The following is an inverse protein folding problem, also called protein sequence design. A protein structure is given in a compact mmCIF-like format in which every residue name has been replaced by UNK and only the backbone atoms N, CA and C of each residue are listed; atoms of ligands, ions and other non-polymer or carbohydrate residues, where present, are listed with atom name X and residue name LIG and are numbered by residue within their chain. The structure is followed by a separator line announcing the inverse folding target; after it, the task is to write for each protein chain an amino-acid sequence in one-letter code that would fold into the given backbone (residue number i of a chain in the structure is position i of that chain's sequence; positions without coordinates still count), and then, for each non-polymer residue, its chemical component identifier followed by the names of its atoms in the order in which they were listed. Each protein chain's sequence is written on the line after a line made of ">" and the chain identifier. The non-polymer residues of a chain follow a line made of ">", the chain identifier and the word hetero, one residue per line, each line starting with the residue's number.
data_IF_103048969995
#
_entry.id   IF_103048969995
#
_cell.length_a   1.000
_cell.length_b   1.000
_cell.length_c   1.000
_cell.angle_alpha   90.00
_cell.angle_beta   90.00
_cell.angle_gamma   90.00
#
_symmetry.space_group_name_H-M   'P 1'
#
loop_
_entity.id
_entity.type
_entity.pdbx_description
1 polymer ?
#
# COMPACT_ATOMS: atom_id res chain seq x y z
N UNK A 1 8.01 17.06 7.28
CA UNK A 1 6.81 17.69 5.96
C UNK A 1 5.27 17.66 6.51
N UNK A 2 4.65 17.89 5.26
CA UNK A 2 3.23 17.96 6.04
C UNK A 2 2.59 16.78 6.29
N UNK A 3 2.60 15.96 6.44
CA UNK A 3 2.40 14.37 6.76
C UNK A 3 2.86 14.25 7.89
N UNK A 4 3.84 14.75 8.52
CA UNK A 4 4.45 13.87 9.96
C UNK A 4 3.76 14.20 11.07
N UNK A 5 3.22 13.57 11.72
CA UNK A 5 2.29 13.07 12.93
C UNK A 5 0.73 13.56 12.31
N UNK A 6 0.46 13.24 11.41
CA UNK A 6 -0.71 13.07 10.76
C UNK A 6 -1.23 11.97 10.85
N UNK A 7 -2.52 11.47 10.43
CA UNK A 7 -3.59 10.45 9.98
C UNK A 7 -4.82 11.17 9.53
N UNK A 8 -5.23 9.94 8.37
CA UNK A 8 -6.13 10.54 7.40
C UNK A 8 -7.27 11.27 8.35
N UNK A 9 -8.14 12.33 7.94
CA UNK A 9 -9.23 13.24 8.45
C UNK A 9 -10.09 12.00 9.31
N UNK A 10 -10.72 11.06 8.72
CA UNK A 10 -11.41 10.05 9.48
C UNK A 10 -10.76 9.05 8.39
N UNK A 11 -10.24 8.20 9.33
CA UNK A 11 -9.58 6.95 9.48
C UNK A 11 -10.19 5.75 10.57
N UNK A 12 -9.58 4.64 10.50
CA UNK A 12 -9.98 3.37 11.02
C UNK A 12 -8.85 2.71 11.10
N UNK A 13 -8.12 2.64 12.10
CA UNK A 13 -7.19 1.42 12.92
C UNK A 13 -6.85 0.11 13.15
N UNK A 14 -6.39 -0.66 12.46
CA UNK A 14 -6.16 -2.05 12.11
C UNK A 14 -5.02 -2.55 12.93
N UNK A 15 -4.84 -4.10 13.28
CA UNK A 15 -4.09 -4.78 13.07
C UNK A 15 -3.39 -4.98 12.00
N UNK A 16 -1.56 -5.06 11.97
CA UNK A 16 -1.17 -5.75 11.11
C UNK A 16 0.13 -6.55 11.42
N UNK A 17 0.17 -7.79 10.57
CA UNK A 17 1.51 -8.81 10.89
C UNK A 17 2.91 -8.91 9.73
N UNK A 18 2.40 -7.70 9.24
CA UNK A 18 3.12 -7.55 7.55
C UNK A 18 4.63 -7.33 7.74
N UNK A 19 5.38 -8.14 7.17
CA UNK A 19 6.82 -7.98 7.58
C UNK A 19 7.71 -8.28 6.13
N UNK A 20 9.05 -7.19 5.73
CA UNK A 20 9.35 -7.03 4.59
C UNK A 20 10.72 -7.25 4.81
N UNK A 21 11.65 -7.87 3.94
CA UNK A 21 13.00 -7.73 4.19
C UNK A 21 13.60 -6.14 4.33
N UNK A 22 14.42 -5.99 4.94
CA UNK A 22 15.05 -4.30 5.21
C UNK A 22 16.32 -4.14 5.70
N UNK A 23 17.42 -3.96 4.87
CA UNK A 23 18.63 -3.95 5.74
C UNK A 23 19.22 -2.48 5.83
N UNK A 24 19.72 -2.60 6.85
CA UNK A 24 20.77 -1.04 7.19
C UNK A 24 19.47 -0.12 7.37
N UNK A 25 19.91 1.23 8.02
CA UNK A 25 19.53 2.32 8.70
C UNK A 25 18.56 2.98 7.80
N UNK A 26 17.50 3.51 7.83
CA UNK A 26 16.23 3.82 7.21
C UNK A 26 16.47 5.75 7.24
N UNK A 27 16.25 6.42 6.33
CA UNK A 27 16.52 7.56 5.77
C UNK A 27 15.46 8.32 6.10
N UNK A 28 14.45 9.44 6.95
CA UNK A 28 13.34 10.36 6.26
C UNK A 28 13.42 10.84 5.14
N UNK A 29 12.24 10.71 4.56
CA UNK A 29 11.91 11.30 3.90
C UNK A 29 10.90 10.34 2.29
N UNK A 30 11.30 10.93 0.87
CA UNK A 30 10.34 10.24 0.22
C UNK A 30 11.35 8.91 0.11
N UNK A 31 10.17 7.74 -0.56
CA UNK A 31 10.81 6.38 -0.53
C UNK A 31 10.39 6.38 -2.00
N UNK A 32 9.28 6.71 -2.38
CA UNK A 32 8.68 6.37 -3.54
C UNK A 32 7.75 7.85 -4.08
N UNK A 33 8.27 8.65 -4.99
CA UNK A 33 7.48 9.86 -5.35
C UNK A 33 7.30 9.79 -7.00
N UNK A 34 6.14 9.94 -7.33
CA UNK A 34 5.44 10.03 -8.70
C UNK A 34 5.82 10.67 -9.51
N UNK A 35 6.19 10.12 -10.61
CA UNK A 35 7.20 11.14 -11.69
C UNK A 35 6.25 11.36 -12.84
N UNK A 36 5.01 10.53 -12.88
CA UNK A 36 4.02 11.21 -14.08
C UNK A 36 2.80 10.60 -14.11
N UNK A 37 1.70 11.02 -14.45
CA UNK A 37 0.13 10.51 -14.60
C UNK A 37 -0.11 9.52 -14.10
N UNK A 38 0.59 8.27 -14.18
CA UNK A 38 0.64 6.91 -14.34
C UNK A 38 1.01 6.25 -13.24
N UNK A 39 1.87 7.51 -12.20
CA UNK A 39 1.91 6.63 -11.00
C UNK A 39 0.81 7.58 -9.79
N UNK A 40 0.20 6.70 -9.22
CA UNK A 40 -0.92 6.68 -8.25
C UNK A 40 -0.83 7.23 -7.06
N UNK A 41 0.75 6.98 -6.62
CA UNK A 41 0.55 7.39 -5.13
C UNK A 41 1.82 7.62 -4.43
N UNK A 42 2.37 8.44 -3.48
CA UNK A 42 3.76 8.96 -3.19
C UNK A 42 3.74 8.11 -1.79
N UNK A 43 4.91 8.03 -1.49
CA UNK A 43 5.27 7.22 0.06
C UNK A 43 6.80 7.89 0.77
N UNK A 44 6.07 8.21 1.68
CA UNK A 44 7.36 8.85 2.70
C UNK A 44 7.77 7.99 3.52
N UNK A 45 8.73 8.48 4.27
CA UNK A 45 9.31 7.54 5.72
C UNK A 45 9.83 8.66 6.51
N UNK A 46 8.95 9.19 8.02
CA UNK A 46 9.55 10.01 8.96
C UNK A 46 9.11 9.36 10.42
N UNK A 47 10.58 9.26 10.99
CA UNK A 47 10.47 8.06 12.07
C UNK A 47 10.21 6.81 11.91
N UNK A 48 9.22 6.31 12.39
CA UNK A 48 8.95 4.74 12.84
C UNK A 48 7.58 4.73 11.81
N UNK A 49 7.36 5.89 10.82
CA UNK A 49 6.18 5.75 10.28
C UNK A 49 6.03 5.32 8.64
N UNK A 50 5.73 5.08 7.55
CA UNK A 50 5.20 5.26 6.34
C UNK A 50 3.90 5.88 5.94
N UNK A 51 4.35 6.79 5.38
CA UNK A 51 2.89 7.82 4.79
C UNK A 51 2.71 7.72 3.33
N UNK A 52 1.28 7.10 3.41
CA UNK A 52 1.32 6.86 1.64
C UNK A 52 -0.22 7.80 1.35
N UNK A 53 0.26 8.42 0.30
CA UNK A 53 -0.52 9.56 -0.69
C UNK A 53 -1.18 9.08 -1.37
N UNK A 54 -2.19 9.73 -2.07
CA UNK A 54 -2.02 10.25 -3.04
C UNK A 54 -1.78 10.63 -4.43
N UNK A 55 -1.22 10.76 -5.32
CA UNK A 55 -0.46 11.22 -5.67
C UNK A 55 -0.80 12.66 -6.26
N UNK A 56 -2.05 12.32 -6.84
CA UNK A 56 -2.87 13.41 -7.39
C UNK A 56 -3.57 14.19 -6.80
N UNK A 57 -3.92 13.73 -5.77
CA UNK A 57 -4.69 14.99 -4.53
C UNK A 57 -4.28 15.39 -3.03
N UNK A 58 -2.82 14.62 -3.21
CA UNK A 58 -2.15 14.96 -1.86
C UNK A 58 -2.95 14.14 -0.40
N UNK A 59 -4.25 13.46 -1.07
CA UNK A 59 -4.46 12.87 0.42
C UNK A 59 -4.02 11.75 0.87
N UNK A 60 -3.84 11.91 2.13
CA UNK A 60 -3.46 10.76 2.77
C UNK A 60 -4.20 9.81 3.09
N UNK A 61 -4.36 8.68 2.97
CA UNK A 61 -4.33 7.01 2.64
C UNK A 61 -4.27 6.68 3.79
N UNK A 62 -3.14 6.18 3.75
CA UNK A 62 -2.14 5.25 4.99
C UNK A 62 -1.37 5.91 5.51
N UNK A 63 -0.85 5.44 7.19
CA UNK A 63 0.23 5.36 7.95
C UNK A 63 0.28 3.94 8.53
N UNK A 64 1.27 3.67 8.32
CA UNK A 64 1.77 2.24 8.48
C UNK A 64 2.81 2.53 9.75
N UNK A 65 2.12 1.96 10.76
CA UNK A 65 3.34 2.01 11.93
C UNK A 65 4.62 1.13 12.06
N UNK A 66 5.54 1.34 11.66
CA UNK A 66 7.18 0.98 11.64
C UNK A 66 7.60 0.36 12.74
N UNK A 67 8.14 -1.10 12.78
CA UNK A 67 9.43 -1.00 13.36
C UNK A 67 10.65 -1.78 13.00
N UNK A 68 11.42 -0.85 12.43
CA UNK A 68 12.98 -1.57 11.92
C UNK A 68 13.74 -2.11 12.95
N UNK A 69 13.68 -3.50 12.40
CA UNK A 69 14.73 -4.09 12.61
C UNK A 69 16.29 -4.32 12.22
N UNK A 70 16.93 -4.93 12.22
CA UNK A 70 18.37 -5.15 11.95
C UNK A 70 18.24 -5.86 10.41
N UNK A 71 17.57 -6.63 10.12
CA UNK A 71 17.25 -7.57 8.95
C UNK A 71 15.57 -6.95 8.51
N UNK A 72 15.05 -6.64 8.53
CA UNK A 72 13.60 -6.61 8.44
C UNK A 72 13.15 -5.08 8.97
N UNK A 73 11.69 -4.93 8.61
CA UNK A 73 10.96 -4.28 9.31
C UNK A 73 9.59 -4.56 9.13
N UNK A 74 8.80 -4.70 10.71
CA UNK A 74 7.03 -5.24 11.09
C UNK A 74 6.91 -3.95 10.89
N UNK A 75 5.50 -3.66 10.39
CA UNK A 75 4.25 -3.31 10.85
C UNK A 75 2.88 -3.93 11.50
N UNK A 76 2.95 -3.20 12.43
CA UNK A 76 1.96 -4.21 13.44
C UNK A 76 0.43 -3.55 13.23
N UNK A 77 0.73 -1.82 12.72
CA UNK A 77 -0.79 -1.56 13.13
C UNK A 77 -0.95 -0.27 11.46
N UNK A 78 -1.95 -0.31 11.26
CA UNK A 78 -2.08 0.49 9.96
C UNK A 78 -3.51 1.58 10.90
N UNK A 79 -3.07 2.68 10.09
CA UNK A 79 -4.11 3.52 10.11
C UNK A 79 -4.90 3.92 8.78
N UNK A 80 -6.12 3.95 8.48
CA UNK A 80 -6.39 3.98 7.00
C UNK A 80 -7.44 5.01 6.90
N UNK A 81 -7.95 5.41 5.74
CA UNK A 81 -8.93 6.36 5.70
C UNK A 81 -10.11 5.31 5.30
N UNK A 82 -11.14 6.15 6.04
CA UNK A 82 -12.14 5.41 6.12
C UNK A 82 -12.74 4.80 4.83
N UNK A 83 -12.87 6.01 3.83
CA UNK A 83 -13.00 6.33 2.93
C UNK A 83 -13.27 4.99 1.76
N UNK A 84 -11.40 4.97 1.83
CA UNK A 84 -11.22 3.77 1.02
C UNK A 84 -11.18 2.47 1.25
N UNK A 85 -10.99 2.26 2.70
CA UNK A 85 -11.32 1.04 3.36
C UNK A 85 -12.24 0.58 3.07
N UNK A 86 -13.16 1.43 3.06
CA UNK A 86 -15.69 1.33 3.01
C UNK A 86 -15.22 -0.20 3.63
N UNK A 87 -15.11 -0.28 4.80
CA UNK A 87 -15.26 -1.58 5.93
C UNK A 87 -14.69 -2.91 5.37
N UNK A 88 -13.91 -2.76 4.45
CA UNK A 88 -13.05 -4.33 3.94
C UNK A 88 -11.49 -3.97 4.48
N UNK A 89 -11.04 -4.25 5.88
CA UNK A 89 -9.86 -3.61 6.45
C UNK A 89 -8.88 -5.07 6.02
N UNK A 90 -9.11 -6.04 5.72
CA UNK A 90 -8.16 -7.40 5.19
C UNK A 90 -7.92 -7.01 3.77
N UNK A 91 -8.59 -6.27 2.35
CA UNK A 91 -8.34 -5.64 1.21
C UNK A 91 -7.61 -4.46 1.43
N UNK A 92 -7.80 -3.74 2.35
CA UNK A 92 -6.99 -2.29 3.10
C UNK A 92 -5.56 -2.63 3.32
N UNK A 93 -5.01 -3.72 4.22
CA UNK A 93 -4.11 -4.21 4.31
C UNK A 93 -3.65 -4.97 3.26
N UNK A 94 -3.47 -5.98 2.46
CA UNK A 94 -3.47 -6.11 1.24
C UNK A 94 -3.09 -4.72 0.03
N UNK A 95 -3.81 -4.41 -0.03
CA UNK A 95 -3.38 -2.83 -0.53
C UNK A 95 -1.78 -2.57 -0.01
N UNK A 96 -2.07 -2.07 1.34
CA UNK A 96 -0.71 -1.62 1.60
C UNK A 96 0.64 -2.69 1.47
N UNK A 97 0.13 -3.95 1.65
CA UNK A 97 1.20 -4.95 1.62
C UNK A 97 1.97 -4.92 -0.12
N UNK A 98 0.89 -4.75 -0.95
CA UNK A 98 0.89 -4.74 -2.81
C UNK A 98 2.03 -3.10 -2.62
N UNK A 99 1.52 -2.42 -2.01
CA UNK A 99 2.62 -0.72 -2.27
C UNK A 99 3.83 -1.18 -1.89
N UNK A 100 4.01 -2.04 -0.85
CA UNK A 100 5.16 -1.66 -0.20
C UNK A 100 6.27 -2.93 -1.28
N UNK A 101 5.48 -3.48 -1.55
CA UNK A 101 6.47 -4.73 -2.09
C UNK A 101 6.82 -4.22 -4.27
N UNK A 102 5.54 -3.59 -4.40
CA UNK A 102 6.24 -2.97 -5.93
C UNK A 102 6.36 -1.67 -6.02
N UNK A 103 5.88 -0.85 -4.71
CA UNK A 103 6.70 0.62 -5.35
C UNK A 103 8.15 0.72 -4.49
N UNK A 104 8.11 0.08 -2.91
CA UNK A 104 9.53 0.27 -2.40
C UNK A 104 10.30 -0.64 -2.69
N UNK A 105 10.41 -2.01 -2.94
CA UNK A 105 10.56 -2.63 -3.23
C UNK A 105 11.13 -3.41 -4.84
N UNK A 106 10.37 -2.56 -5.52
CA UNK A 106 10.21 -2.92 -6.82
C UNK A 106 10.20 -3.89 -7.73
N UNK A 107 9.03 -4.84 -6.38
CA UNK A 107 8.88 -6.04 -7.41
C UNK A 107 8.03 -6.32 -8.31
N UNK A 108 7.55 -7.11 -9.18
CA UNK A 108 6.78 -7.42 -10.39
C UNK A 108 5.56 -8.39 -10.01
N UNK A 109 4.47 -7.80 -9.16
CA UNK A 109 3.81 -8.48 -8.45
C UNK A 109 2.28 -8.29 -8.63
N UNK A 110 0.99 -9.58 -8.93
CA UNK A 110 -0.28 -9.23 -9.01
C UNK A 110 -0.82 -8.16 -7.93
N UNK A 111 -1.77 -7.16 -7.79
CA UNK A 111 -2.45 -6.10 -7.58
C UNK A 111 -3.48 -7.07 -6.29
N UNK A 112 -3.74 -6.81 -5.49
CA UNK A 112 -4.70 -6.79 -4.44
C UNK A 112 -6.63 -6.49 -5.85
N UNK A 113 -7.37 -7.28 -5.57
CA UNK A 113 -8.71 -6.91 -5.73
C UNK A 113 -9.61 -7.20 -5.19
N UNK A 114 -10.83 -6.21 -4.43
CA UNK A 114 -11.87 -5.84 -3.38
C UNK A 114 -12.68 -7.33 -4.09
N UNK A 115 -13.06 -7.64 -3.18
CA UNK A 115 -14.37 -8.72 -3.20
C UNK A 115 -15.49 -8.13 -4.55
N UNK A 116 -16.12 -6.90 -3.85
CA UNK A 116 -16.75 -6.44 -5.22
C UNK A 116 -16.88 -6.94 -6.68
N UNK A 117 -15.05 -6.82 -7.54
CA UNK A 117 -14.58 -7.19 -8.59
C UNK A 117 -14.17 -8.26 -8.80
N UNK A 118 -14.33 -9.11 -7.98
CA UNK A 118 -13.75 -10.89 -8.68
C UNK A 118 -14.52 -11.14 -9.60
N UNK A 119 -16.13 -10.87 -9.82
CA UNK A 119 -16.87 -11.58 -10.81
C UNK A 119 -17.01 -10.70 -12.04
N UNK A 120 -16.08 -9.57 -11.86
CA UNK A 120 -16.78 -8.43 -12.41
C UNK A 120 -16.16 -8.66 -14.59
N UNK A 121 -16.10 -8.22 -15.46
CA UNK A 121 -15.64 -8.36 -16.65
C UNK A 121 -14.63 -7.36 -16.44
N UNK A 122 -13.66 -8.01 -17.45
CA UNK A 122 -11.93 -7.80 -17.13
C UNK A 122 -12.08 -6.52 -17.67
N UNK A 123 -12.72 -5.56 -18.63
CA UNK A 123 -12.44 -4.46 -18.42
C UNK A 123 -13.07 -3.11 -17.56
N UNK A 124 -13.95 -3.72 -16.52
CA UNK A 124 -13.49 -2.83 -15.00
C UNK A 124 -12.58 -3.19 -14.26
N UNK A 125 -12.36 -4.43 -14.39
CA UNK A 125 -11.35 -5.17 -13.15
C UNK A 125 -9.54 -4.15 -14.26
N UNK A 126 -9.90 -4.10 -15.25
CA UNK A 126 -8.74 -3.44 -15.95
C UNK A 126 -8.83 -1.51 -15.20
N UNK A 127 -10.05 -1.20 -15.84
CA UNK A 127 -9.96 -0.34 -14.99
C UNK A 127 -9.68 0.06 -13.87
N UNK A 128 -10.18 -0.55 -12.44
CA UNK A 128 -9.89 0.05 -11.46
C UNK A 128 -8.57 -0.30 -11.06
N UNK A 129 -7.57 -1.19 -12.32
CA UNK A 129 -6.42 -1.66 -12.05
C UNK A 129 -5.43 -0.13 -12.48
N UNK A 130 -5.77 0.51 -13.22
CA UNK A 130 -5.22 1.74 -13.99
C UNK A 130 -5.72 2.99 -13.12
N UNK A 131 -6.66 3.25 -12.43
CA UNK A 131 -6.77 4.00 -11.43
C UNK A 131 -7.03 3.74 -10.24
N UNK A 132 -6.16 2.90 -9.50
CA UNK A 132 -5.82 2.75 -8.27
C UNK A 132 -4.25 2.37 -8.41
N UNK A 133 -4.12 1.70 -9.24
CA UNK A 133 -2.35 1.88 -9.34
C UNK A 133 -1.70 1.68 -10.55
N UNK A 134 -2.17 2.36 -11.33
CA UNK A 134 -1.45 3.22 -12.51
C UNK A 134 -0.40 2.19 -13.41
N UNK A 135 0.33 2.26 -13.66
CA UNK A 135 1.50 1.53 -14.37
C UNK A 135 1.99 0.43 -13.96
N UNK A 136 2.03 0.17 -12.80
CA UNK A 136 2.20 -0.58 -11.88
C UNK A 136 1.39 -1.47 -11.56
N UNK A 137 0.18 -1.83 -12.19
CA UNK A 137 -1.27 -2.48 -11.83
C UNK A 137 -0.48 -3.92 -12.67
N UNK A 138 -0.85 -5.22 -11.86
CA UNK A 138 -0.85 -6.32 -12.54
C UNK A 138 -1.81 -6.74 -12.50
N UNK A 139 -2.35 -7.41 -13.54
CA UNK A 139 -3.67 -8.53 -12.97
C UNK A 139 -3.52 -9.77 -12.52
N UNK A 140 -4.56 -10.26 -11.67
CA UNK A 140 -4.28 -11.57 -11.07
C UNK A 140 -5.71 -11.80 -10.37
N UNK A 141 -5.84 -13.58 -10.68
CA UNK A 141 -6.81 -13.88 -9.49
C UNK A 141 -6.70 -12.98 -8.02
N UNK A 142 -7.67 -12.91 -7.39
CA UNK A 142 -7.25 -11.83 -6.33
C UNK A 142 -6.70 -12.70 -5.27
N UNK A 143 -7.51 -14.62 -5.07
CA UNK A 143 -6.86 -15.00 -4.45
C UNK A 143 -5.55 -15.62 -4.52
N UNK A 144 -5.42 -16.11 -5.58
CA UNK A 144 -4.03 -16.51 -6.41
C UNK A 144 -2.66 -15.28 -6.00
N UNK A 145 -3.44 -14.40 -5.50
CA UNK A 145 -2.38 -13.02 -5.25
C UNK A 145 -2.17 -13.42 -3.99
N UNK A 146 -2.68 -13.58 -3.01
CA UNK A 146 -2.54 -13.59 -1.75
C UNK A 146 -1.77 -14.94 -1.22
N UNK A 147 -2.25 -16.17 -2.10
CA UNK A 147 -1.51 -17.14 -1.73
C UNK A 147 -0.19 -16.74 -2.22
N UNK A 148 0.35 -17.01 -3.12
CA UNK A 148 1.53 -16.19 -3.62
C UNK A 148 2.81 -15.72 -3.06
N UNK A 149 1.94 -14.22 -2.25
CA UNK A 149 2.15 -13.16 -1.89
C UNK A 149 2.82 -13.95 -0.05
N UNK A 150 1.92 -14.30 0.14
CA UNK A 150 1.91 -15.19 1.57
C UNK A 150 2.84 -16.05 2.17
N UNK A 151 3.10 -17.56 0.60
CA UNK A 151 4.28 -17.66 0.38
C UNK A 151 6.04 -17.32 0.86
N UNK A 152 5.52 -16.23 -0.05
CA UNK A 152 6.73 -15.73 -0.25
C UNK A 152 7.34 -14.42 1.05
N UNK A 153 6.15 -14.19 1.77
CA UNK A 153 6.61 -13.11 2.61
C UNK A 153 7.17 -13.71 3.76
#
# INVERSE_FOLDING_TARGET
>A
IEYVNKVPDDYVEFSSDLNFAYSGAHDDGPVFKAEVMEDKWDMYVYGERLYISRSWTGKLCFVAHCEFKSDHVEIHRISADSEFVSGDLRHAGRVVDFLIKSHMSNMVVPHPLPARLREEPADEIAAYSFEMFGRRGLFGSFDETIGILGEQG
#
